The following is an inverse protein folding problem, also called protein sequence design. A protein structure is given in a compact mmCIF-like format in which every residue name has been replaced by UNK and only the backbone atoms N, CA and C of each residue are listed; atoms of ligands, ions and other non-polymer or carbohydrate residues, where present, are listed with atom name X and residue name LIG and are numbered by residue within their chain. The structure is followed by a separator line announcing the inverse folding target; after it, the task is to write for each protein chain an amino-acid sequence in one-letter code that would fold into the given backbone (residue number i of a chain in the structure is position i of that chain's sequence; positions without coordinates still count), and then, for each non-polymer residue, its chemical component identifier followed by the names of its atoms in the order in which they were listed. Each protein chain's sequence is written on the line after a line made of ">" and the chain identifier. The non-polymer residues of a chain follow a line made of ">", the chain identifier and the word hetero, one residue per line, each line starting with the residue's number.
data_IF_742129753253
#
_entry.id   IF_742129753253
#
_cell.length_a   1.000
_cell.length_b   1.000
_cell.length_c   1.000
_cell.angle_alpha   90.00
_cell.angle_beta   90.00
_cell.angle_gamma   90.00
#
_symmetry.space_group_name_H-M   'P 1'
#
loop_
_entity.id
_entity.type
_entity.pdbx_description
1 polymer ?
#
# COMPACT_ATOMS: atom_id res chain seq x y z
N UNK A 1 46.89 16.92 43.96
CA UNK A 1 46.06 15.76 44.96
C UNK A 1 44.59 15.66 43.91
N UNK A 2 45.00 14.32 43.23
CA UNK A 2 43.48 14.28 41.97
C UNK A 2 42.50 13.40 43.40
N UNK A 3 41.56 13.98 43.98
CA UNK A 3 40.32 13.46 44.54
C UNK A 3 39.38 12.44 43.84
N UNK A 4 40.20 11.03 44.07
CA UNK A 4 38.94 10.08 43.37
C UNK A 4 37.88 9.90 43.82
N UNK A 5 36.83 10.09 43.30
CA UNK A 5 35.24 10.11 43.59
C UNK A 5 35.17 8.23 43.72
N UNK A 6 35.05 7.81 44.61
CA UNK A 6 34.34 6.37 45.56
C UNK A 6 33.38 5.82 44.16
N UNK A 7 33.23 5.30 43.25
CA UNK A 7 32.55 4.39 42.89
C UNK A 7 31.24 4.14 43.09
N UNK A 8 30.82 3.56 44.35
CA UNK A 8 29.31 3.48 44.56
C UNK A 8 28.83 4.88 45.16
N UNK A 9 29.39 6.34 44.78
CA UNK A 9 29.10 7.80 44.93
C UNK A 9 28.49 7.94 43.51
N UNK A 10 28.77 7.67 42.67
CA UNK A 10 28.71 7.56 41.16
C UNK A 10 27.16 7.41 40.81
N UNK A 11 26.80 5.71 41.19
CA UNK A 11 25.93 5.00 41.37
C UNK A 11 24.82 5.55 41.52
N UNK A 12 24.83 5.89 43.04
CA UNK A 12 23.85 7.01 44.00
C UNK A 12 23.56 7.84 43.06
N UNK A 13 24.38 9.15 42.60
CA UNK A 13 23.76 10.03 42.30
C UNK A 13 23.17 10.16 40.90
N UNK A 14 23.57 8.49 39.80
CA UNK A 14 22.87 8.70 38.41
C UNK A 14 21.75 7.88 38.63
N UNK A 15 21.08 7.21 40.28
CA UNK A 15 19.93 6.69 40.18
C UNK A 15 19.22 7.59 40.80
N UNK A 16 19.61 8.70 41.36
CA UNK A 16 18.69 9.88 41.92
C UNK A 16 18.46 10.69 40.89
N UNK A 17 19.02 10.61 39.44
CA UNK A 17 18.62 11.69 38.72
C UNK A 17 17.91 10.89 37.63
N UNK A 18 17.93 9.65 37.38
CA UNK A 18 16.81 8.92 36.54
C UNK A 18 15.14 8.90 37.40
N UNK A 19 15.59 8.42 38.67
CA UNK A 19 14.47 8.56 39.49
C UNK A 19 13.45 9.97 39.42
N UNK A 20 14.01 10.66 39.75
CA UNK A 20 13.71 12.58 39.73
C UNK A 20 13.24 13.04 38.04
N UNK A 21 13.88 12.39 37.47
CA UNK A 21 13.29 12.29 35.91
C UNK A 21 12.03 12.15 35.59
N UNK A 22 11.83 10.72 36.13
CA UNK A 22 10.55 10.05 35.72
C UNK A 22 9.48 10.92 36.73
N UNK A 23 9.64 11.15 37.97
CA UNK A 23 8.94 11.94 38.43
C UNK A 23 8.45 12.85 38.01
N UNK A 24 9.11 13.55 37.63
CA UNK A 24 9.15 14.92 36.95
C UNK A 24 7.93 14.89 35.51
N UNK A 25 8.32 13.63 34.84
CA UNK A 25 7.50 13.25 33.62
C UNK A 25 6.00 13.00 34.07
N UNK A 26 5.63 12.68 35.32
CA UNK A 26 4.42 12.23 35.67
C UNK A 26 3.66 13.41 35.85
N UNK A 27 4.60 14.11 36.58
CA UNK A 27 3.16 14.94 37.18
C UNK A 27 3.12 16.29 35.98
N UNK A 28 4.02 15.93 34.48
CA UNK A 28 3.03 16.91 33.66
C UNK A 28 2.48 16.39 32.96
N UNK A 29 1.93 15.06 33.10
CA UNK A 29 1.21 14.55 31.83
C UNK A 29 -0.56 14.27 32.60
N UNK A 30 -0.20 14.69 34.17
CA UNK A 30 -1.77 15.18 34.96
C UNK A 30 -2.53 15.96 34.67
N UNK A 31 -1.32 17.38 34.14
CA UNK A 31 -1.59 18.76 33.49
C UNK A 31 -2.55 18.65 32.30
N UNK A 32 -2.58 17.92 31.70
CA UNK A 32 -3.41 18.45 29.93
C UNK A 32 -4.95 17.61 30.43
N UNK A 33 -5.34 17.58 31.10
CA UNK A 33 -6.77 16.55 31.02
C UNK A 33 -8.06 17.23 31.51
N UNK A 34 -8.80 17.61 30.36
CA UNK A 34 -10.10 18.00 30.78
C UNK A 34 -10.72 19.50 30.25
N UNK A 35 -10.92 19.37 28.59
CA UNK A 35 -11.89 20.61 28.38
C UNK A 35 -12.48 19.80 27.21
N UNK A 36 -13.94 19.37 27.45
CA UNK A 36 -14.69 19.08 26.79
C UNK A 36 -15.70 20.22 26.22
N UNK A 37 -15.96 20.54 24.93
CA UNK A 37 -17.15 21.47 24.82
C UNK A 37 -18.49 21.15 24.83
N UNK A 38 -19.20 21.20 25.44
CA UNK A 38 -20.81 21.22 26.16
C UNK A 38 -21.42 21.54 24.50
N UNK A 39 -22.20 20.60 23.77
CA UNK A 39 -23.29 20.64 22.67
C UNK A 39 -24.38 21.42 23.35
N UNK A 40 -25.21 22.31 22.87
CA UNK A 40 -26.29 23.53 22.57
C UNK A 40 -27.01 22.77 21.68
N UNK A 41 -27.90 21.87 21.90
CA UNK A 41 -29.29 21.59 21.84
C UNK A 41 -30.27 22.83 21.71
N UNK A 42 -30.38 22.90 19.90
CA UNK A 42 -31.89 23.85 19.75
C UNK A 42 -32.69 22.64 18.66
N UNK A 43 -33.70 23.07 19.57
CA UNK A 43 -34.89 21.79 19.03
C UNK A 43 -35.97 23.24 18.39
N UNK A 44 -36.38 22.66 17.11
CA UNK A 44 -37.50 23.42 16.30
C UNK A 44 -38.30 22.26 15.70
N UNK A 45 -39.41 22.05 15.09
CA UNK A 45 -40.16 21.16 14.27
C UNK A 45 -40.42 21.78 13.26
N UNK A 46 -40.10 21.30 12.30
CA UNK A 46 -40.99 21.76 10.65
C UNK A 46 -41.95 20.53 10.21
N UNK A 47 -42.99 20.74 10.05
CA UNK A 47 -43.92 19.89 9.29
C UNK A 47 -44.17 19.84 8.14
N UNK A 48 -44.02 18.42 7.94
CA UNK A 48 -44.29 17.79 6.98
C UNK A 48 -46.09 17.97 6.37
N UNK A 49 -46.29 18.24 5.20
CA UNK A 49 -47.84 17.43 4.50
C UNK A 49 -47.58 16.64 4.02
N UNK A 50 -48.95 15.58 4.52
CA UNK A 50 -49.10 14.34 3.77
C UNK A 50 -50.07 14.61 2.90
N UNK A 51 -50.38 13.23 2.25
CA UNK A 51 -50.34 13.06 0.14
C UNK A 51 -51.47 13.29 -0.21
N UNK A 52 -52.24 13.58 -1.29
CA UNK A 52 -52.93 13.28 -1.75
C UNK A 52 -52.90 12.11 -3.10
N UNK A 53 -54.75 11.74 -2.96
CA UNK A 53 -54.61 10.25 -3.22
C UNK A 53 -54.88 10.35 -4.80
N UNK A 54 -55.17 9.40 -5.71
CA UNK A 54 -54.74 8.75 -7.09
C UNK A 54 -55.67 9.20 -8.03
N UNK A 55 -55.68 9.35 -9.02
CA UNK A 55 -56.27 9.74 -10.34
C UNK A 55 -55.91 8.40 -11.35
N UNK A 56 -57.31 8.03 -11.81
CA UNK A 56 -56.90 6.96 -12.50
C UNK A 56 -56.10 6.83 -13.60
N UNK A 57 -55.84 5.41 -13.92
CA UNK A 57 -55.32 5.18 -15.65
C UNK A 57 -55.89 5.89 -16.88
N UNK A 58 -55.63 5.71 -18.10
CA UNK A 58 -56.08 4.82 -19.07
C UNK A 58 -55.20 3.76 -19.15
N UNK A 59 -55.45 2.71 -19.63
CA UNK A 59 -55.19 1.15 -19.92
C UNK A 59 -54.62 1.18 -21.72
N UNK A 60 -52.99 1.33 -22.14
CA UNK A 60 -52.65 1.34 -23.32
C UNK A 60 -52.01 0.26 -23.78
N UNK A 61 -52.67 -1.01 -24.33
CA UNK A 61 -52.38 -1.76 -25.13
C UNK A 61 -50.87 -2.58 -24.74
N UNK A 62 -50.81 -3.44 -24.57
CA UNK A 62 -49.21 -4.53 -24.62
C UNK A 62 -49.23 -4.66 -26.32
N UNK A 63 -47.83 -4.40 -26.54
CA UNK A 63 -46.77 -4.05 -27.87
C UNK A 63 -45.92 -4.82 -26.59
N UNK A 64 -45.69 -6.57 -27.68
CA UNK A 64 -44.45 -7.12 -27.70
C UNK A 64 -43.72 -7.29 -28.71
N UNK A 65 -42.76 -5.62 -27.86
CA UNK A 65 -41.04 -5.80 -28.49
C UNK A 65 -40.38 -6.26 -28.25
N UNK A 66 -39.45 -7.55 -28.43
CA UNK A 66 -38.40 -7.82 -28.02
C UNK A 66 -37.74 -7.43 -28.39
N UNK A 67 -37.07 -6.27 -28.06
CA UNK A 67 -35.76 -5.22 -27.64
C UNK A 67 -34.74 -6.01 -26.92
N UNK A 68 -33.73 -6.64 -28.25
CA UNK A 68 -32.19 -7.04 -27.75
C UNK A 68 -31.63 -6.08 -27.55
N UNK A 69 -31.12 -5.75 -26.19
CA UNK A 69 -30.37 -4.58 -25.87
C UNK A 69 -28.87 -4.33 -27.59
N UNK A 70 -29.00 -3.29 -28.32
CA UNK A 70 -28.22 -3.30 -28.99
C UNK A 70 -26.67 -2.43 -28.06
N UNK A 71 -25.99 -3.57 -28.06
CA UNK A 71 -24.62 -3.46 -27.63
C UNK A 71 -24.37 -2.31 -28.66
N UNK A 72 -23.69 -1.33 -27.77
CA UNK A 72 -22.85 -0.36 -28.69
C UNK A 72 -21.99 -0.54 -29.34
N UNK A 73 -22.29 -0.69 -30.98
CA UNK A 73 -21.03 -0.75 -32.15
C UNK A 73 -19.31 -0.44 -31.59
N UNK A 74 -19.69 0.88 -30.57
CA UNK A 74 -18.10 1.33 -30.04
C UNK A 74 -17.24 0.33 -28.97
N UNK A 75 -18.10 -0.50 -28.19
CA UNK A 75 -18.17 -1.11 -27.20
C UNK A 75 -17.47 -2.50 -27.38
N UNK A 76 -18.02 -3.43 -28.51
CA UNK A 76 -17.93 -4.16 -29.70
C UNK A 76 -16.40 -4.18 -30.23
N UNK A 77 -16.04 -2.98 -30.74
CA UNK A 77 -14.94 -2.74 -31.35
C UNK A 77 -14.02 -2.38 -30.21
N UNK A 78 -14.08 -1.92 -29.20
CA UNK A 78 -13.29 -1.77 -28.49
C UNK A 78 -12.74 -3.10 -27.78
N UNK A 79 -14.17 -4.18 -27.10
CA UNK A 79 -13.53 -5.53 -26.78
C UNK A 79 -12.50 -6.02 -27.70
N UNK A 80 -12.65 -6.11 -28.93
CA UNK A 80 -11.82 -6.69 -30.21
C UNK A 80 -10.88 -6.32 -30.21
N UNK A 81 -10.26 -4.85 -29.82
CA UNK A 81 -9.40 -4.30 -29.85
C UNK A 81 -7.95 -4.69 -28.82
N UNK A 82 -8.58 -5.12 -27.89
CA UNK A 82 -8.55 -5.25 -26.76
C UNK A 82 -7.92 -6.75 -26.38
N UNK A 83 -8.70 -7.62 -27.18
CA UNK A 83 -8.31 -8.71 -26.56
C UNK A 83 -7.45 -9.36 -28.77
N UNK A 84 -6.97 -8.49 -29.09
CA UNK A 84 -6.17 -8.74 -30.81
C UNK A 84 -4.96 -8.89 -29.79
N UNK A 85 -4.22 -10.37 -30.50
CA UNK A 85 -3.12 -10.29 -30.23
C UNK A 85 -1.67 -9.28 -31.19
N UNK A 86 -2.42 -9.05 -31.95
CA UNK A 86 -1.35 -7.63 -32.92
C UNK A 86 -1.62 -6.28 -32.05
N UNK A 87 -2.58 -6.08 -31.74
CA UNK A 87 -2.87 -4.91 -31.05
C UNK A 87 -2.24 -4.64 -29.35
N UNK A 88 -1.90 -6.46 -28.76
CA UNK A 88 -0.97 -6.18 -27.65
C UNK A 88 0.36 -6.59 -27.94
N UNK A 89 0.98 -7.18 -29.13
CA UNK A 89 2.33 -6.88 -29.41
C UNK A 89 2.68 -5.67 -29.89
N UNK A 90 1.84 -4.88 -30.73
CA UNK A 90 2.11 -3.23 -30.75
C UNK A 90 1.80 -2.42 -29.59
N UNK A 91 1.21 -2.58 -28.10
CA UNK A 91 1.05 -1.87 -26.98
C UNK A 91 2.49 -2.75 -26.23
N UNK A 92 3.22 -3.55 -26.42
CA UNK A 92 4.35 -4.14 -25.74
C UNK A 92 5.37 -3.63 -26.25
N UNK A 93 5.60 -3.52 -27.84
CA UNK A 93 6.56 -3.06 -28.39
C UNK A 93 6.71 -1.35 -28.19
N UNK A 94 6.02 -0.69 -27.84
CA UNK A 94 6.03 0.55 -27.62
C UNK A 94 6.07 0.68 -26.12
N UNK A 95 5.41 0.37 -25.21
CA UNK A 95 6.46 0.25 -23.94
C UNK A 95 7.76 -0.40 -23.77
N UNK A 96 8.00 -1.15 -24.65
CA UNK A 96 9.54 -1.74 -24.60
C UNK A 96 10.63 -0.59 -24.80
N UNK A 97 10.21 0.94 -25.56
CA UNK A 97 10.84 1.53 -25.77
C UNK A 97 10.87 2.74 -24.89
N UNK A 98 9.81 2.84 -23.83
CA UNK A 98 9.70 3.88 -23.21
C UNK A 98 10.23 3.48 -21.87
N UNK A 99 9.92 2.11 -21.18
CA UNK A 99 9.94 1.54 -19.95
C UNK A 99 10.73 0.54 -19.90
N UNK A 100 11.74 0.54 -18.66
CA UNK A 100 12.53 -0.66 -18.44
C UNK A 100 11.53 -1.99 -17.98
N UNK A 101 11.05 -3.25 -18.05
CA UNK A 101 10.91 -4.52 -17.81
C UNK A 101 11.10 -4.74 -16.31
N UNK A 102 10.15 -4.29 -15.36
CA UNK A 102 10.71 -5.22 -14.24
C UNK A 102 11.52 -6.36 -13.69
N UNK A 103 12.06 -6.39 -12.60
CA UNK A 103 12.99 -7.92 -13.34
C UNK A 103 11.94 -8.79 -11.78
N UNK A 104 12.82 -10.14 -12.28
CA UNK A 104 12.01 -11.42 -11.18
C UNK A 104 12.61 -11.06 -9.93
N UNK A 105 11.65 -11.71 -9.11
CA UNK A 105 12.54 -12.20 -7.63
C UNK A 105 13.75 -13.05 -7.65
N UNK A 106 14.70 -12.80 -7.12
CA UNK A 106 16.01 -13.53 -6.89
C UNK A 106 16.45 -13.98 -5.72
N UNK A 107 16.38 -15.45 -6.39
CA UNK A 107 17.43 -16.13 -4.97
C UNK A 107 16.58 -15.39 -3.74
N UNK A 108 15.59 -15.90 -3.35
CA UNK A 108 15.01 -15.00 -1.75
C UNK A 108 15.73 -16.45 -0.85
N UNK A 109 15.55 -15.99 0.34
CA UNK A 109 16.19 -16.29 1.67
C UNK A 109 14.74 -17.16 2.30
N UNK A 110 13.27 -16.64 2.01
CA UNK A 110 12.34 -16.86 2.29
C UNK A 110 11.39 -16.07 1.84
N UNK A 111 9.95 -16.52 2.50
CA UNK A 111 8.84 -15.53 2.70
C UNK A 111 8.36 -15.73 3.85
N UNK A 112 7.24 -14.87 3.93
CA UNK A 112 6.23 -14.63 4.87
C UNK A 112 5.10 -13.76 4.18
N UNK A 113 3.75 -14.11 4.83
CA UNK A 113 2.64 -14.59 4.24
C UNK A 113 2.35 -15.03 2.68
N UNK A 114 3.22 -15.54 2.52
CA UNK A 114 3.51 -16.14 1.33
C UNK A 114 3.96 -17.62 0.90
N UNK A 115 4.17 -18.72 0.16
CA UNK A 115 4.99 -19.92 -0.10
C UNK A 115 5.98 -19.17 -1.21
N UNK A 116 5.13 -18.60 -2.07
CA UNK A 116 5.98 -17.92 -3.33
C UNK A 116 5.54 -16.78 -3.82
N UNK A 117 6.67 -15.83 -4.26
CA UNK A 117 6.01 -15.02 -4.74
C UNK A 117 6.90 -14.68 -6.45
N UNK A 118 6.34 -14.26 -7.47
CA UNK A 118 6.91 -14.11 -8.34
C UNK A 118 6.24 -13.23 -9.61
N UNK A 119 7.26 -12.22 -9.70
CA UNK A 119 6.12 -10.78 -10.86
C UNK A 119 5.94 -11.53 -12.04
N UNK A 120 6.06 -11.97 -12.38
CA UNK A 120 6.24 -13.04 -13.90
C UNK A 120 5.19 -13.78 -13.91
N UNK A 121 4.78 -14.09 -12.90
CA UNK A 121 2.83 -14.99 -13.02
C UNK A 121 1.87 -13.74 -12.48
N UNK A 122 2.23 -12.84 -12.04
CA UNK A 122 1.60 -11.71 -11.89
C UNK A 122 0.89 -10.34 -13.25
N UNK A 123 1.96 -11.24 -14.51
CA UNK A 123 1.99 -10.27 -15.35
C UNK A 123 0.73 -11.21 -16.39
N UNK A 124 -0.10 -9.57 -16.91
CA UNK A 124 -1.80 -10.18 -17.68
C UNK A 124 -2.69 -10.16 -16.54
N UNK A 125 -2.52 -9.69 -15.02
CA UNK A 125 -3.64 -9.94 -14.24
C UNK A 125 -3.99 -8.69 -13.27
N UNK A 126 -1.74 -8.30 -12.81
CA UNK A 126 -2.25 -7.70 -11.82
C UNK A 126 -1.58 -6.50 -12.01
N UNK A 127 -1.91 -5.35 -11.26
CA UNK A 127 -0.41 -4.27 -10.94
C UNK A 127 0.07 -4.67 -9.50
N UNK A 128 1.31 -4.91 -10.09
CA UNK A 128 2.34 -4.54 -8.82
C UNK A 128 3.34 -3.04 -7.67
N UNK A 129 2.71 -3.29 -6.55
CA UNK A 129 3.91 -2.34 -5.85
C UNK A 129 4.65 -3.14 -5.22
N UNK A 130 6.23 -3.11 -5.28
CA UNK A 130 7.21 -3.47 -5.11
C UNK A 130 7.85 -2.65 -4.26
N UNK A 131 7.97 -3.27 -2.87
CA UNK A 131 8.52 -2.15 -1.71
C UNK A 131 9.92 -2.87 -1.07
N UNK A 132 11.29 -1.95 -1.69
CA UNK A 132 12.35 -2.66 -0.93
C UNK A 132 12.54 -1.89 0.24
N UNK A 133 12.22 -2.66 1.67
CA UNK A 133 12.58 -2.19 2.90
C UNK A 133 13.41 -2.98 3.88
N UNK A 134 13.19 -2.50 5.00
CA UNK A 134 14.18 -3.32 6.10
C UNK A 134 13.53 -2.57 7.47
N UNK A 135 13.41 -3.54 8.34
CA UNK A 135 12.59 -3.61 9.72
C UNK A 135 12.88 -2.07 10.40
N UNK A 136 14.47 -2.27 10.98
CA UNK A 136 15.26 -0.86 11.67
C UNK A 136 15.44 0.39 10.86
N UNK A 137 14.63 0.48 9.28
CA UNK A 137 15.03 1.80 8.58
C UNK A 137 13.72 2.71 9.33
N UNK A 138 14.01 4.00 10.03
CA UNK A 138 13.10 4.83 10.27
C UNK A 138 12.27 5.36 9.45
N UNK A 139 12.34 5.44 7.94
CA UNK A 139 11.66 5.92 6.67
C UNK A 139 10.52 5.09 6.28
N UNK A 140 11.34 3.77 6.43
CA UNK A 140 10.39 2.64 6.09
C UNK A 140 9.23 2.50 7.21
N UNK A 141 9.40 2.77 8.34
CA UNK A 141 8.62 2.80 9.50
C UNK A 141 7.61 3.52 9.52
N UNK A 142 7.87 4.91 8.65
CA UNK A 142 6.92 5.83 8.27
C UNK A 142 6.28 5.50 6.73
N UNK A 143 6.76 4.96 6.02
CA UNK A 143 6.13 4.44 4.87
C UNK A 143 5.13 3.44 5.21
N UNK A 144 5.19 2.63 5.75
CA UNK A 144 4.74 1.43 6.05
C UNK A 144 2.93 1.19 6.35
N UNK A 145 2.28 2.33 7.08
CA UNK A 145 1.26 2.63 7.50
C UNK A 145 0.27 2.95 6.10
N UNK A 146 1.13 3.58 5.03
CA UNK A 146 0.52 4.15 3.88
C UNK A 146 0.56 2.81 2.92
N UNK A 147 1.58 1.52 2.56
CA UNK A 147 1.56 0.61 2.07
C UNK A 147 0.22 -0.38 2.20
N UNK A 148 0.53 -0.47 3.59
CA UNK A 148 -0.83 -1.09 4.40
C UNK A 148 -2.12 -0.77 3.51
N UNK A 149 -2.24 0.17 4.18
CA UNK A 149 -3.77 1.14 3.40
C UNK A 149 -3.97 0.66 1.67
N UNK A 150 -2.71 1.13 1.18
CA UNK A 150 -2.71 0.77 -0.03
C UNK A 150 -3.22 -0.61 -0.49
N UNK A 151 -2.38 -1.63 0.39
CA UNK A 151 -2.87 -3.43 0.26
C UNK A 151 -4.27 -3.28 0.57
N UNK A 152 -4.79 -2.91 1.92
CA UNK A 152 -6.30 -3.51 2.20
C UNK A 152 -7.34 -2.38 1.21
N UNK A 153 -6.92 -1.49 0.71
CA UNK A 153 -7.89 -1.06 -0.21
C UNK A 153 -7.84 -1.57 -1.41
N UNK A 154 -6.75 -2.00 -2.15
CA UNK A 154 -6.69 -2.40 -3.86
C UNK A 154 -6.28 -3.60 -3.76
N UNK A 155 -6.02 -4.80 -3.16
CA UNK A 155 -5.89 -6.16 -2.91
C UNK A 155 -6.53 -6.87 -3.10
N UNK A 156 -7.63 -6.37 -3.93
CA UNK A 156 -8.46 -7.09 -3.94
C UNK A 156 -8.26 -8.15 -5.28
N UNK A 157 -8.22 -8.43 -6.14
CA UNK A 157 -7.61 -8.59 -7.45
C UNK A 157 -6.75 -8.16 -8.36
N UNK A 158 -6.79 -6.89 -8.56
CA UNK A 158 -5.63 -5.98 -8.55
C UNK A 158 -4.32 -5.54 -8.62
N UNK A 159 -4.08 -5.34 -7.35
CA UNK A 159 -2.81 -4.89 -6.77
C UNK A 159 -2.94 -5.75 -5.96
N UNK A 160 -0.93 -5.82 -6.31
CA UNK A 160 -0.37 -6.79 -6.09
C UNK A 160 0.71 -6.33 -4.93
N UNK A 161 0.83 -6.12 -3.77
CA UNK A 161 1.63 -5.59 -2.90
C UNK A 161 2.99 -6.87 -2.60
N UNK A 162 4.41 -6.43 -2.31
CA UNK A 162 5.02 -7.21 -2.31
C UNK A 162 6.41 -6.74 -1.58
N UNK A 163 6.43 -6.97 -0.10
CA UNK A 163 7.54 -6.16 0.54
C UNK A 163 9.05 -7.21 0.15
N UNK A 164 10.11 -6.49 -0.22
CA UNK A 164 11.34 -7.25 -0.25
C UNK A 164 11.97 -6.96 0.89
N UNK A 165 12.21 -7.72 1.65
CA UNK A 165 12.97 -6.94 3.14
C UNK A 165 14.10 -7.44 2.67
N UNK A 166 15.44 -6.09 2.45
CA UNK A 166 16.54 -6.40 2.33
C UNK A 166 17.35 -5.95 2.92
N UNK A 167 18.46 -6.34 3.91
CA UNK A 167 18.99 -6.61 5.41
C UNK A 167 20.06 -5.36 5.37
N UNK A 168 19.69 -4.39 6.10
CA UNK A 168 21.09 -3.38 6.24
C UNK A 168 21.95 -3.75 7.17
N UNK A 169 21.57 -4.76 8.34
CA UNK A 169 22.76 -4.79 9.71
C UNK A 169 22.10 -6.61 9.64
N UNK A 170 23.38 -7.04 10.32
CA UNK A 170 23.37 -8.76 10.84
C UNK A 170 22.10 -9.14 11.07
N UNK A 171 21.72 -8.28 11.99
CA UNK A 171 20.06 -9.33 12.51
C UNK A 171 18.90 -9.31 12.42
N UNK A 172 18.82 -8.33 10.93
CA UNK A 172 18.07 -8.39 10.11
C UNK A 172 17.93 -9.30 9.22
N UNK A 173 18.78 -10.20 9.19
CA UNK A 173 18.96 -11.83 8.32
C UNK A 173 18.37 -12.54 9.10
N UNK A 174 17.56 -12.36 10.06
CA UNK A 174 16.79 -13.97 11.07
C UNK A 174 15.79 -13.37 11.06
N UNK A 175 15.06 -14.92 10.39
CA UNK A 175 13.51 -15.34 9.65
C UNK A 175 12.56 -14.61 11.16
N UNK A 176 12.84 -14.67 12.15
CA UNK A 176 12.22 -14.82 12.99
C UNK A 176 12.04 -13.48 13.76
N UNK A 177 12.75 -12.97 13.71
CA UNK A 177 13.17 -11.33 13.59
C UNK A 177 12.23 -10.39 12.68
N UNK A 178 12.46 -10.95 11.28
CA UNK A 178 11.34 -10.32 10.28
C UNK A 178 10.17 -10.68 10.29
N UNK A 179 9.63 -11.68 10.90
CA UNK A 179 8.53 -11.99 11.17
C UNK A 179 8.05 -11.62 12.34
N UNK A 180 8.76 -11.22 13.36
CA UNK A 180 8.25 -10.36 14.65
C UNK A 180 7.96 -8.63 13.91
N UNK A 181 8.50 -8.12 12.86
CA UNK A 181 8.68 -6.95 12.63
C UNK A 181 7.17 -6.81 11.73
N UNK A 182 7.19 -7.66 11.02
CA UNK A 182 6.08 -7.70 10.13
C UNK A 182 4.68 -8.02 10.62
N UNK A 183 4.29 -8.77 11.66
CA UNK A 183 3.50 -8.77 12.49
C UNK A 183 3.13 -7.30 13.19
N UNK A 184 4.20 -6.74 13.97
CA UNK A 184 4.17 -5.91 14.51
C UNK A 184 3.63 -4.42 13.40
N UNK A 185 4.38 -4.49 12.29
CA UNK A 185 4.19 -3.36 11.41
C UNK A 185 2.85 -3.59 10.95
N UNK A 186 1.75 -4.64 11.36
CA UNK A 186 0.61 -4.97 10.61
C UNK A 186 0.54 -5.40 9.22
N UNK A 187 2.03 -5.90 8.44
CA UNK A 187 2.14 -6.14 7.39
C UNK A 187 1.15 -7.68 6.55
N UNK A 188 -0.19 -7.69 6.14
CA UNK A 188 -0.35 -8.70 5.65
C UNK A 188 -0.52 -9.47 3.99
N UNK A 189 0.43 -8.33 3.26
CA UNK A 189 0.83 -8.57 1.94
C UNK A 189 2.08 -9.20 1.94
N UNK A 190 2.55 -10.02 1.00
CA UNK A 190 3.70 -11.21 1.16
C UNK A 190 5.00 -10.43 0.55
N UNK A 191 5.55 -10.95 1.68
CA UNK A 191 7.42 -10.38 2.12
C UNK A 191 8.44 -11.17 1.72
N UNK A 192 9.10 -10.83 1.06
CA UNK A 192 10.57 -11.68 0.64
C UNK A 192 11.62 -11.28 1.57
N UNK A 193 12.12 -12.60 1.62
CA UNK A 193 13.74 -12.04 2.36
C UNK A 193 14.65 -12.10 0.89
N UNK A 194 15.18 -11.12 1.30
CA UNK A 194 16.68 -10.74 0.34
C UNK A 194 17.70 -10.24 0.84
N UNK A 195 18.40 -11.81 1.96
CA UNK A 195 19.44 -12.12 2.41
C UNK A 195 20.55 -12.09 1.90
N UNK A 196 20.96 -12.94 0.53
CA UNK A 196 21.46 -12.16 -0.64
C UNK A 196 22.14 -10.85 -1.29
N UNK A 197 20.91 -10.31 -1.19
CA UNK A 197 20.88 -9.07 -2.16
C UNK A 197 20.47 -9.45 -3.41
N UNK A 198 19.96 -10.09 -4.01
CA UNK A 198 20.01 -10.74 -5.29
C UNK A 198 18.87 -10.29 -6.06
N UNK A 199 17.62 -9.88 -5.41
CA UNK A 199 16.76 -8.74 -6.03
C UNK A 199 17.00 -7.89 -6.24
N UNK A 200 17.71 -7.18 -4.76
CA UNK A 200 17.91 -5.95 -4.83
C UNK A 200 19.12 -5.14 -5.38
N UNK A 201 19.60 -6.40 -6.45
CA UNK A 201 21.34 -5.89 -7.31
C UNK A 201 20.64 -6.11 -8.62
N UNK A 202 19.31 -6.64 -9.09
CA UNK A 202 18.60 -7.03 -10.10
C UNK A 202 18.10 -5.47 -10.17
N UNK A 203 17.42 -5.17 -9.33
CA UNK A 203 16.84 -3.91 -9.88
C UNK A 203 18.05 -2.00 -9.52
N UNK A 204 18.90 -2.87 -9.20
CA UNK A 204 20.04 -1.84 -9.25
C UNK A 204 19.90 -0.97 -7.80
N UNK A 205 19.63 -1.47 -6.58
CA UNK A 205 18.89 -0.81 -5.89
C UNK A 205 20.08 0.43 -5.03
N UNK A 206 19.55 1.40 -4.38
CA UNK A 206 21.10 1.63 -3.57
C UNK A 206 20.53 1.97 -2.41
N UNK A 207 18.64 2.54 -2.14
CA UNK A 207 17.82 3.40 -1.03
C UNK A 207 16.66 2.31 -0.35
N UNK A 208 16.68 2.87 1.14
CA UNK A 208 15.48 2.19 1.66
C UNK A 208 14.66 3.49 1.99
N UNK A 209 13.35 3.63 2.07
CA UNK A 209 12.53 2.75 1.15
C UNK A 209 12.60 3.53 -0.09
N UNK A 210 12.18 2.41 -0.79
CA UNK A 210 11.88 2.21 -2.38
C UNK A 210 11.03 1.66 -3.16
N UNK A 211 10.09 2.46 -3.55
CA UNK A 211 8.67 2.05 -4.32
C UNK A 211 9.33 1.97 -5.49
N UNK A 212 8.18 0.77 -6.56
CA UNK A 212 8.01 0.58 -7.92
C UNK A 212 7.00 0.34 -7.92
N UNK A 213 6.31 1.04 -9.17
CA UNK A 213 5.38 0.22 -9.54
C UNK A 213 5.42 -0.73 -11.09
N UNK A 214 4.65 -1.36 -11.11
CA UNK A 214 4.70 -2.13 -12.14
C UNK A 214 3.06 -2.44 -12.47
N UNK A 215 3.28 -2.14 -14.18
CA UNK A 215 2.13 -2.28 -14.61
C UNK A 215 1.61 -3.58 -14.86
N UNK A 216 0.14 -4.47 -15.78
CA UNK A 216 0.19 -5.44 -15.64
C UNK A 216 0.62 -6.31 -16.98
N UNK A 217 1.71 -5.07 -18.11
CA UNK A 217 2.16 -5.72 -18.92
C UNK A 217 3.58 -6.17 -18.51
N UNK A 218 3.82 -5.51 -17.04
CA UNK A 218 5.24 -5.84 -16.35
C UNK A 218 6.25 -4.94 -16.46
N UNK A 219 5.85 -3.39 -16.94
CA UNK A 219 6.60 -2.83 -16.92
C UNK A 219 6.83 -1.74 -15.55
N UNK A 220 7.96 -1.21 -15.48
CA UNK A 220 8.09 -0.58 -14.15
C UNK A 220 7.27 0.73 -14.99
N UNK A 221 6.79 1.55 -14.63
CA UNK A 221 5.93 2.91 -14.73
C UNK A 221 5.94 4.03 -13.59
N UNK A 222 6.74 3.61 -12.29
CA UNK A 222 6.97 4.65 -11.48
C UNK A 222 7.85 4.19 -10.63
N UNK A 223 8.53 4.78 -10.13
CA UNK A 223 10.16 4.53 -8.92
C UNK A 223 9.89 5.81 -8.38
N UNK A 224 10.03 5.52 -6.59
CA UNK A 224 9.71 6.55 -5.58
C UNK A 224 11.11 5.53 -4.96
N UNK A 225 12.27 7.08 -4.20
CA UNK A 225 12.98 6.37 -3.60
C UNK A 225 12.98 7.60 -2.45
N UNK A 226 13.15 6.89 -0.79
CA UNK A 226 12.54 7.70 0.32
C UNK A 226 11.68 7.68 0.84
N UNK A 227 11.12 8.57 1.66
CA UNK A 227 10.31 8.68 2.53
C UNK A 227 9.40 9.64 1.67
N UNK A 228 7.72 9.38 1.54
CA UNK A 228 7.37 10.85 1.20
C UNK A 228 6.53 10.43 -0.45
N UNK A 229 6.00 11.32 -1.13
CA UNK A 229 5.50 11.28 -1.98
C UNK A 229 4.12 10.34 -2.18
N UNK A 230 3.19 10.05 -1.51
CA UNK A 230 2.28 9.23 -1.12
C UNK A 230 1.13 9.50 -1.39
N UNK A 231 0.90 10.65 -1.80
CA UNK A 231 0.05 10.91 -2.55
C UNK A 231 -0.75 10.67 -4.34
N UNK A 232 1.12 11.00 -4.79
CA UNK A 232 1.35 10.69 -6.19
C UNK A 232 1.57 9.14 -6.79
N UNK A 233 1.98 8.46 -5.54
CA UNK A 233 2.00 6.85 -5.70
C UNK A 233 0.68 6.50 -5.42
N UNK A 234 -0.34 6.69 -4.74
CA UNK A 234 -1.52 6.64 -4.69
C UNK A 234 -2.46 6.92 -6.14
N UNK A 235 -1.71 8.11 -6.74
CA UNK A 235 -2.61 8.89 -7.95
C UNK A 235 -2.24 7.97 -8.88
N UNK A 236 -0.70 7.11 -8.91
CA UNK A 236 0.09 6.20 -10.09
C UNK A 236 -1.01 4.70 -10.03
N UNK A 237 -0.82 4.66 -8.58
CA UNK A 237 -1.91 3.12 -8.42
C UNK A 237 -3.19 3.19 -8.97
N UNK A 238 -3.43 3.70 -8.80
CA UNK A 238 -5.08 3.90 -9.35
C UNK A 238 -5.03 4.16 -11.15
N UNK A 239 -3.73 4.66 -11.62
CA UNK A 239 -4.07 5.73 -13.29
C UNK A 239 -3.80 3.86 -13.54
N UNK A 240 -2.67 2.99 -13.04
CA UNK A 240 -2.43 1.91 -13.52
C UNK A 240 -3.52 0.28 -13.49
N UNK A 241 -4.41 0.83 -12.05
CA UNK A 241 -5.08 -0.19 -11.74
C UNK A 241 -6.25 0.04 -13.06
N UNK A 242 -6.72 1.11 -13.33
CA UNK A 242 -7.76 1.75 -14.40
C UNK A 242 -7.29 1.17 -16.09
N UNK A 243 -5.91 1.68 -16.07
CA UNK A 243 -5.25 0.90 -17.08
C UNK A 243 -5.71 -0.70 -17.75
N UNK A 244 -5.55 -1.51 -16.24
CA UNK A 244 -5.36 -2.96 -16.70
C UNK A 244 -7.11 -3.39 -16.65
N UNK A 245 -7.77 -2.67 -16.31
CA UNK A 245 -9.21 -2.81 -16.11
C UNK A 245 -9.57 -2.89 -17.70
N UNK A 246 -8.98 -1.61 -18.32
CA UNK A 246 -9.60 -1.74 -19.55
C UNK A 246 -9.00 -2.26 -20.52
N UNK A 247 -7.99 -3.26 -20.37
CA UNK A 247 -6.91 -4.42 -21.38
C UNK A 247 -7.78 -5.47 -21.00
N UNK A 248 -8.78 -5.67 -19.52
CA UNK A 248 -9.54 -7.01 -19.35
C UNK A 248 -10.29 -6.72 -19.71
N UNK A 249 -11.61 -6.04 -20.19
CA UNK A 249 -13.07 -5.19 -20.71
C UNK A 249 -13.03 -5.58 -22.31
#
# INVERSE_FOLDING_TARGET
>A
MRSVIPRPFLLVLTLMLVVGGIAFIELRLDAVGTAAPRASADSSPNTAPRPGEPKAQPEVAEERGMSVPAKNHSEDMRDRMASNPEAKDERIARKEKEFDRAEEIAAPSGFINADDVSINAARGEKVILLDFWTYSCINCQHTQPYINRWHERYADDRLQVVGVHTPEFRFEKEYANVEQAVREAGIEYPVVLDNSYATWNAYDQRYWPAMYLIDADGFIRYRHFGEGAYGETEAKIRELLAERDRLQN
#
